data_IF_724388674194
#
_entry.id   IF_724388674194
#
_cell.length_a   1.000
_cell.length_b   1.000
_cell.length_c   1.000
_cell.angle_alpha   90.00
_cell.angle_beta   90.00
_cell.angle_gamma   90.00
#
_symmetry.space_group_name_H-M   'P 1'
#
loop_
_entity.id
_entity.type
_entity.pdbx_description
1 polymer ?
#
# COMPACT_ATOMS: atom_id res chain seq x y z
N UNK A 1 -4.07 -4.96 12.77
CA UNK A 1 -3.68 -5.52 11.12
C UNK A 1 -2.86 -5.12 10.45
N UNK A 2 -1.65 -5.46 10.31
CA UNK A 2 0.09 -4.96 9.67
C UNK A 2 -0.46 -5.35 8.41
N UNK A 3 -0.14 -4.65 7.42
CA UNK A 3 -0.08 -5.02 5.63
C UNK A 3 0.51 -4.40 4.84
N UNK A 4 1.33 -4.51 3.98
CA UNK A 4 2.29 -4.06 3.05
C UNK A 4 0.85 -3.17 1.95
N UNK A 5 1.19 -2.20 1.62
CA UNK A 5 0.18 -1.11 1.11
C UNK A 5 0.57 -1.06 -0.80
N UNK A 6 0.53 -1.92 -1.81
CA UNK A 6 1.05 -1.44 -3.16
C UNK A 6 0.35 0.33 -2.92
N UNK A 7 1.31 1.07 -4.28
CA UNK A 7 1.76 2.54 -4.69
C UNK A 7 0.00 2.60 -4.95
N UNK A 8 -0.50 1.65 -6.15
CA UNK A 8 -2.03 2.21 -6.43
C UNK A 8 -3.12 2.34 -5.68
N UNK A 9 -2.58 1.61 -4.69
CA UNK A 9 -3.84 1.70 -3.43
C UNK A 9 -3.16 3.16 -2.99
N UNK A 10 -2.47 3.54 -2.35
CA UNK A 10 -1.56 4.52 -1.83
C UNK A 10 -2.00 6.01 -2.77
N UNK A 11 -2.04 5.74 -3.85
CA UNK A 11 -2.76 6.94 -4.85
C UNK A 11 -4.13 6.71 -4.58
N UNK A 12 -4.58 6.05 -4.66
CA UNK A 12 -6.29 6.38 -3.77
C UNK A 12 -6.69 6.89 -3.01
N UNK A 13 -5.70 7.25 -1.74
CA UNK A 13 -5.51 7.70 -0.88
C UNK A 13 -5.69 9.12 -1.29
N UNK A 14 -5.39 10.22 -2.11
CA UNK A 14 -5.47 11.36 -2.86
C UNK A 14 -6.90 11.91 -3.06
N UNK A 15 -7.59 10.48 -3.50
CA UNK A 15 -9.03 11.19 -3.59
C UNK A 15 -9.85 11.11 -2.47
N UNK A 16 -9.74 12.47 -2.08
CA UNK A 16 -10.64 12.74 -0.29
C UNK A 16 -12.13 12.24 -0.06
N UNK A 17 -12.30 11.48 -0.70
CA UNK A 17 -13.98 10.45 -0.63
C UNK A 17 -13.73 9.31 -0.92
N UNK A 18 -12.48 8.75 -1.42
CA UNK A 18 -12.05 7.50 -1.52
C UNK A 18 -12.68 6.27 -0.17
N UNK A 19 -12.70 5.15 -0.42
CA UNK A 19 -13.06 3.76 0.76
C UNK A 19 -11.46 3.64 0.71
N UNK A 20 -10.52 3.56 -0.03
CA UNK A 20 -9.04 3.56 0.45
C UNK A 20 -8.65 4.35 1.98
N UNK A 21 -8.86 5.86 1.25
CA UNK A 21 -8.84 7.11 2.28
C UNK A 21 -9.35 6.73 4.02
N UNK A 22 -10.80 6.26 4.13
CA UNK A 22 -11.54 5.62 5.05
C UNK A 22 -10.40 4.58 5.58
N UNK A 23 -10.20 3.64 4.98
CA UNK A 23 -9.66 2.46 5.22
C UNK A 23 -7.99 2.66 5.73
N UNK A 24 -6.95 3.62 4.98
CA UNK A 24 -5.71 3.59 5.67
C UNK A 24 -5.79 4.71 7.21
N UNK A 25 -7.00 5.54 6.85
CA UNK A 25 -6.66 6.29 8.50
C UNK A 25 -7.67 5.85 9.41
N UNK A 26 -7.78 4.28 9.44
CA UNK A 26 -8.59 3.28 10.81
C UNK A 26 -7.67 2.92 10.81
N UNK A 27 -6.71 3.36 12.04
CA UNK A 27 -5.12 3.06 12.23
C UNK A 27 -5.99 2.15 13.84
N UNK A 28 -6.66 2.14 13.94
CA UNK A 28 -7.58 1.26 15.57
C UNK A 28 -7.55 0.02 15.01
N UNK A 29 -7.98 -0.15 13.59
CA UNK A 29 -7.87 -1.43 12.60
C UNK A 29 -6.53 -2.50 12.40
N UNK A 30 -6.27 -1.44 10.73
CA UNK A 30 -5.09 -1.66 10.43
C UNK A 30 -3.66 -0.61 10.94
N UNK A 31 -2.60 -1.26 10.38
CA UNK A 31 -1.44 -1.00 10.67
C UNK A 31 -0.76 -1.08 8.83
N UNK A 32 -1.18 0.45 8.10
CA UNK A 32 -0.44 0.41 7.11
C UNK A 32 1.35 0.63 6.92
N UNK A 33 1.74 -0.15 6.27
CA UNK A 33 3.13 0.00 5.90
C UNK A 33 3.46 0.03 4.58
N UNK A 34 4.56 0.32 4.12
CA UNK A 34 4.96 0.42 2.43
C UNK A 34 6.33 0.56 2.30
N UNK A 35 7.24 -0.18 1.25
CA UNK A 35 8.37 0.03 0.93
C UNK A 35 8.39 1.99 0.56
N UNK A 36 9.68 2.44 1.03
CA UNK A 36 10.29 3.48 0.19
C UNK A 36 10.08 4.26 -0.95
N UNK A 37 9.78 3.33 -1.87
CA UNK A 37 10.33 3.40 -3.42
C UNK A 37 8.67 3.64 -3.70
N UNK A 38 7.82 2.95 -3.07
CA UNK A 38 6.15 3.64 -3.72
C UNK A 38 6.28 4.82 -2.98
N UNK A 39 6.82 5.70 -1.96
CA UNK A 39 6.27 7.13 -2.06
C UNK A 39 7.56 7.78 -2.99
N UNK A 40 8.50 7.58 -3.30
CA UNK A 40 9.02 8.11 -4.33
C UNK A 40 8.29 7.91 -5.85
N UNK A 41 7.50 7.02 -5.88
CA UNK A 41 7.04 6.66 -6.73
C UNK A 41 5.78 7.61 -6.84
N UNK A 42 5.17 7.88 -5.75
CA UNK A 42 3.56 8.74 -5.85
C UNK A 42 4.75 10.27 -5.93
N UNK A 43 6.07 10.85 -5.66
CA UNK A 43 6.50 12.18 -5.96
C UNK A 43 6.65 11.87 -7.28
N UNK A 44 6.90 11.02 -8.19
CA UNK A 44 7.46 11.00 -9.40
C UNK A 44 6.26 10.91 -10.27
N UNK A 45 5.11 10.70 -10.05
CA UNK A 45 3.66 10.52 -10.49
C UNK A 45 2.86 11.69 -9.69
N UNK A 46 3.26 12.96 -8.87
CA UNK A 46 2.86 14.42 -8.23
C UNK A 46 1.64 14.52 -9.45
N UNK A 47 2.08 14.81 -10.40
CA UNK A 47 1.59 15.96 -11.65
C UNK A 47 0.00 15.19 -12.25
N UNK A 48 0.29 13.81 -12.23
CA UNK A 48 -1.03 12.90 -13.10
C UNK A 48 -1.96 12.94 -11.42
N UNK A 49 -1.34 12.93 -10.25
CA UNK A 49 -2.24 12.57 -9.16
C UNK A 49 -3.32 13.52 -8.62
N UNK A 50 -2.53 15.26 -8.50
CA UNK A 50 -3.07 16.23 -8.72
C UNK A 50 -4.00 16.49 -10.00
N UNK A 51 -3.96 16.12 -11.21
CA UNK A 51 -5.03 16.32 -11.97
C UNK A 51 -5.99 15.23 -11.61
N UNK A 52 -5.69 14.23 -11.35
CA UNK A 52 -7.01 13.19 -11.42
C UNK A 52 -7.38 13.16 -9.90
N UNK A 53 -7.17 13.76 -8.86
CA UNK A 53 -7.79 14.42 -7.73
C UNK A 53 -7.89 15.86 -7.60
N UNK A 54 -7.99 16.50 -8.67
CA UNK A 54 -8.58 17.95 -8.35
C UNK A 54 -7.51 18.59 -7.65
N UNK A 55 -6.15 18.35 -7.29
CA UNK A 55 -5.20 18.92 -6.21
C UNK A 55 -4.52 19.99 -6.65
N UNK A 56 -4.22 21.16 -5.97
CA UNK A 56 -2.88 22.02 -5.69
C UNK A 56 -1.45 20.99 -5.59
N UNK A 57 -0.66 21.64 -6.01
CA UNK A 57 1.06 21.77 -5.45
C UNK A 57 1.02 21.45 -3.93
N UNK A 58 0.40 22.40 -3.53
CA UNK A 58 0.28 22.39 -2.22
C UNK A 58 -0.41 21.17 -1.17
N UNK A 59 -1.59 21.37 -1.87
CA UNK A 59 -3.00 20.65 -1.83
C UNK A 59 -2.44 18.69 -1.75
N UNK A 60 -1.45 18.25 -3.10
CA UNK A 60 -0.72 17.37 -3.25
C UNK A 60 0.29 17.15 -1.48
N UNK A 61 1.18 17.95 -1.34
CA UNK A 61 2.18 17.99 -0.31
C UNK A 61 1.73 17.76 1.14
N UNK A 62 0.74 18.34 1.44
CA UNK A 62 -0.32 18.49 2.55
C UNK A 62 -1.14 17.20 2.76
N UNK A 63 -1.37 16.49 1.16
CA UNK A 63 -2.17 15.44 1.21
C UNK A 63 -0.85 14.07 2.18
N UNK A 64 -0.02 14.02 0.67
CA UNK A 64 1.53 13.47 1.49
C UNK A 64 1.57 13.34 2.56
N UNK A 65 1.69 14.65 3.47
CA UNK A 65 2.14 14.46 4.92
C UNK A 65 1.24 13.50 5.40
N UNK A 66 -0.36 14.13 5.47
CA UNK A 66 -1.60 13.43 6.10
C UNK A 66 -1.17 11.78 5.56
N UNK A 67 -0.69 10.93 4.74
CA UNK A 67 -0.75 9.71 4.29
C UNK A 67 0.52 8.90 4.99
N UNK A 68 1.48 10.33 5.27
CA UNK A 68 2.42 9.73 5.84
C UNK A 68 2.58 9.43 7.92
N UNK A 69 1.46 10.03 7.87
CA UNK A 69 1.21 9.78 9.40
C UNK A 69 0.44 8.84 9.90
N UNK A 70 -0.51 7.43 8.92
CA UNK A 70 -0.85 6.95 8.49
C UNK A 70 0.23 5.50 8.51
N UNK A 71 0.79 5.76 7.54
CA UNK A 71 1.29 4.97 7.03
C UNK A 71 2.87 4.78 7.05
N UNK A 72 3.56 3.43 7.78
CA UNK A 72 4.77 2.82 8.13
C UNK A 72 5.49 3.20 6.73
N UNK A 73 6.30 3.77 6.39
CA UNK A 73 7.87 3.30 5.39
C UNK A 73 8.85 2.61 5.63
N UNK A 74 9.02 1.85 5.22
CA UNK A 74 10.34 0.72 5.62
C UNK A 74 11.37 0.90 3.89
N UNK A 75 12.83 1.25 4.78
CA UNK A 75 14.06 1.52 3.32
C UNK A 75 14.41 0.20 2.85
N UNK A 76 14.65 -0.32 2.05
CA UNK A 76 15.54 -1.12 0.67
C UNK A 76 15.58 -2.06 2.15
N UNK A 77 17.19 -1.54 3.06
CA UNK A 77 18.01 -1.98 3.95
C UNK A 77 17.16 -3.05 4.93
N UNK A 78 15.85 -2.28 5.08
CA UNK A 78 15.09 -3.87 6.55
C UNK A 78 14.39 -4.47 6.29
N UNK A 79 14.64 -4.73 4.32
CA UNK A 79 13.24 -6.42 3.89
C UNK A 79 14.64 -6.88 2.74
N UNK A 80 15.85 -6.38 2.88
CA UNK A 80 16.80 -6.67 1.52
C UNK A 80 17.21 -8.38 1.51
N UNK A 81 16.89 -8.79 2.81
CA UNK A 81 17.51 -10.21 2.54
C UNK A 81 16.57 -11.05 2.53
N UNK A 82 14.79 -10.67 2.12
CA UNK A 82 14.02 -11.28 1.74
C UNK A 82 13.82 -10.98 -0.09
N UNK A 83 14.52 -10.36 -0.51
CA UNK A 83 14.32 -9.99 -2.19
C UNK A 83 14.83 -11.15 -3.03
N UNK A 84 15.35 -12.13 -2.46
CA UNK A 84 15.74 -13.52 -3.67
C UNK A 84 14.42 -14.23 -3.15
N UNK A 85 13.98 -14.35 -2.48
CA UNK A 85 12.62 -15.03 -2.24
C UNK A 85 11.20 -14.53 -2.70
N UNK A 86 11.47 -13.09 -2.93
CA UNK A 86 10.08 -12.32 -3.09
C UNK A 86 10.02 -12.60 -4.60
N UNK A 87 11.55 -12.62 -5.41
CA UNK A 87 11.54 -12.94 -6.92
C UNK A 87 10.84 -13.60 -7.42
N UNK A 88 10.91 -15.01 -6.75
CA UNK A 88 10.00 -16.28 -7.20
C UNK A 88 8.70 -16.46 -6.82
N UNK A 89 8.07 -15.31 -6.13
CA UNK A 89 6.40 -15.41 -5.94
C UNK A 89 5.86 -13.88 -6.48
N UNK A 90 7.19 -12.62 -6.92
CA UNK A 90 6.25 -11.43 -7.43
C UNK A 90 5.89 -11.68 -9.04
N UNK A 91 4.97 -11.45 -9.27
CA UNK A 91 4.78 -11.50 -11.20
C UNK A 91 5.32 -10.76 -11.40
N UNK A 92 5.33 -9.61 -11.07
CA UNK A 92 6.14 -8.69 -12.15
C UNK A 92 7.72 -8.35 -11.03
N UNK A 93 8.97 -8.13 -11.89
CA UNK A 93 10.12 -7.83 -11.19
C UNK A 93 10.04 -6.25 -10.24
N UNK A 94 9.18 -5.52 -10.76
CA UNK A 94 8.77 -4.23 -9.99
C UNK A 94 7.90 -4.44 -8.83
N UNK A 95 7.45 -4.99 -8.82
CA UNK A 95 6.22 -5.65 -7.62
C UNK A 95 7.48 -6.67 -5.72
N UNK A 96 8.53 -6.66 -6.74
CA UNK A 96 9.42 -7.40 -5.92
C UNK A 96 9.73 -6.99 -4.07
N UNK A 97 10.27 -5.48 -4.06
CA UNK A 97 10.18 -4.96 -2.92
C UNK A 97 8.96 -5.33 -1.91
N UNK A 98 7.34 -4.93 -3.05
CA UNK A 98 6.29 -5.08 -1.77
C UNK A 98 6.42 -6.99 -0.87
N UNK A 99 6.78 -7.73 -2.15
CA UNK A 99 6.34 -8.82 -1.66
C UNK A 99 7.53 -9.18 -0.52
N UNK A 100 8.93 -8.73 -0.87
CA UNK A 100 9.72 -8.78 0.28
C UNK A 100 9.48 -8.33 1.52
N UNK A 101 8.73 -7.11 1.68
CA UNK A 101 8.88 -6.80 2.84
C UNK A 101 7.20 -7.05 3.26
N UNK A 102 6.56 -7.80 2.74
CA UNK A 102 5.55 -8.85 3.59
C UNK A 102 5.83 -9.64 4.01
N UNK A 103 6.69 -10.70 3.18
CA UNK A 103 7.77 -11.99 3.67
C UNK A 103 8.17 -11.69 5.09
N UNK A 104 9.12 -10.15 4.98
CA UNK A 104 10.30 -9.27 6.67
C UNK A 104 9.30 -9.72 7.56
N UNK A 105 7.86 -9.03 7.16
CA UNK A 105 7.15 -9.12 8.15
C UNK A 105 6.03 -9.95 8.62
N UNK A 106 5.83 -11.23 8.18
CA UNK A 106 5.10 -11.97 7.63
C UNK A 106 3.54 -11.53 7.56
N UNK A 107 2.98 -10.64 7.03
CA UNK A 107 2.18 -9.71 6.70
C UNK A 107 1.38 -9.67 5.63
N UNK A 108 0.18 -9.69 5.72
CA UNK A 108 -0.59 -9.67 4.14
C UNK A 108 -0.35 -8.29 2.83
N UNK A 109 -0.69 -8.57 1.65
CA UNK A 109 -0.46 -7.34 0.79
C UNK A 109 -1.61 -6.72 0.77
N UNK A 110 -2.28 -5.78 0.46
CA UNK A 110 -3.14 -4.51 0.53
C UNK A 110 -2.93 -4.14 -1.15
N UNK A 111 -3.43 -5.35 -2.58
CA UNK A 111 -3.13 -4.62 -3.70
C UNK A 111 -4.57 -4.99 -4.36
N UNK A 112 -5.04 -4.17 -5.32
CA UNK A 112 -6.28 -4.43 -6.45
C UNK A 112 -5.58 -5.09 -7.73
N UNK A 113 -4.75 -5.55 -7.92
CA UNK A 113 -4.24 -6.35 -8.62
C UNK A 113 -4.01 -7.68 -8.47
N UNK A 114 -4.91 -8.17 -9.44
CA UNK A 114 -5.23 -9.81 -9.81
C UNK A 114 -4.34 -10.61 -9.42
N UNK A 115 -2.95 -10.13 -10.30
CA UNK A 115 -1.73 -11.35 -10.82
C UNK A 115 -1.21 -11.19 -9.05
N UNK A 116 -1.12 -10.79 -8.28
CA UNK A 116 -0.42 -10.79 -6.75
C UNK A 116 -1.41 -11.91 -6.23
N UNK A 117 -2.44 -12.30 -6.28
CA UNK A 117 -2.95 -13.69 -5.87
C UNK A 117 -2.86 -14.78 -6.41
N UNK A 118 -2.22 -15.09 -7.96
CA UNK A 118 -1.89 -16.48 -7.90
C UNK A 118 -0.53 -17.00 -7.07
N UNK A 119 -0.04 -16.53 -6.83
CA UNK A 119 0.75 -16.99 -5.64
C UNK A 119 -0.44 -16.73 -4.21
N UNK A 120 0.77 -18.30 -3.25
CA UNK A 120 -0.14 -18.71 -1.76
C UNK A 120 0.40 -18.29 -0.76
N UNK A 121 2.21 -17.98 -0.73
CA UNK A 121 2.91 -17.69 -0.01
C UNK A 121 2.28 -16.59 0.62
N UNK A 122 1.79 -15.60 0.50
CA UNK A 122 1.49 -13.97 0.94
C UNK A 122 0.15 -13.80 0.94
N UNK A 123 -0.65 -13.52 2.16
CA UNK A 123 -2.22 -13.42 1.63
C UNK A 123 -1.95 -11.98 0.97
N UNK A 124 -3.03 -11.89 -0.04
CA UNK A 124 -3.77 -10.61 -1.12
C UNK A 124 -4.84 -10.67 -0.63
N UNK A 125 -4.82 -9.11 -0.14
CA UNK A 125 -6.31 -8.44 0.52
C UNK A 125 -6.70 -7.29 -0.68
N UNK A 126 -7.56 -7.47 -1.80
CA UNK A 126 -8.23 -6.11 -2.26
C UNK A 126 -9.11 -5.13 -1.37
N UNK A 127 -9.03 -3.89 -1.92
CA UNK A 127 -10.19 -2.91 -1.06
C UNK A 127 -11.56 -3.75 -0.79
N UNK A 128 -12.06 -4.39 -1.74
CA UNK A 128 -12.96 -4.83 -1.18
C UNK A 128 -12.82 -6.38 0.04
N UNK A 129 -12.10 -6.89 -0.20
CA UNK A 129 -12.08 -7.88 0.51
C UNK A 129 -11.51 -7.30 2.45
N UNK A 130 -10.68 -6.44 2.22
CA UNK A 130 -10.72 -5.27 3.70
C UNK A 130 -11.85 -4.71 4.10
N UNK A 131 -12.81 -4.59 3.00
CA UNK A 131 -14.37 -3.93 3.48
C UNK A 131 -15.05 -5.08 3.89
N UNK A 132 -15.11 -5.84 3.40
CA UNK A 132 -15.73 -6.97 3.99
C UNK A 132 -15.60 -7.84 4.87
N UNK A 133 -14.00 -8.01 4.94
CA UNK A 133 -13.61 -8.57 6.28
C UNK A 133 -13.81 -7.74 8.27
N UNK A 134 -13.67 -6.12 7.57
CA UNK A 134 -14.16 -5.34 8.69
C UNK A 134 -15.55 -4.99 8.82
N UNK A 135 -15.93 -5.44 7.76
CA UNK A 135 -17.69 -5.77 8.25
C UNK A 135 -18.24 -6.79 8.99
N UNK A 136 -17.19 -8.38 8.81
CA UNK A 136 -17.70 -9.51 9.71
C UNK A 136 -16.98 -9.09 11.18
N UNK A 137 -15.81 -8.17 11.51
CA UNK A 137 -15.68 -7.84 12.65
C UNK A 137 -15.98 -7.00 13.22
N UNK A 138 -16.80 -6.30 13.16
CA UNK A 138 -18.29 -5.53 13.94
C UNK A 138 -18.49 -6.09 15.12
N UNK A 139 -18.79 -6.21 16.26
CA UNK A 139 -19.41 -6.70 17.23
C UNK A 139 -20.78 -5.88 17.07
#
# INVERSE_FOLDING_TARGET
>A
MKLVVDTNVLFSFFKKESKTRKLISNFEILEPITPSFCIDELNEHKELISEKSRLSDEEFEETLDDLLIFVKVFTLSEYRDFLSDAKTLSPDPDDIDLFALALKLDCPIWSNEKAFKKQSKVKVFSTKDLIAFLSETRP
#
